data_IF_026022557572
#
_entry.id   IF_026022557572
#
_cell.length_a   1.000
_cell.length_b   1.000
_cell.length_c   1.000
_cell.angle_alpha   90.00
_cell.angle_beta   90.00
_cell.angle_gamma   90.00
#
_symmetry.space_group_name_H-M   'P 1'
#
loop_
_entity.id
_entity.type
_entity.pdbx_description
1 polymer ?
#
# COMPACT_ATOMS: atom_id res chain seq x y z
N UNK A 1 -43.87 32.15 -14.37
CA UNK A 1 -43.66 30.58 -14.19
C UNK A 1 -42.49 29.91 -15.06
N UNK A 2 -41.67 30.94 -15.86
CA UNK A 2 -40.20 30.35 -16.42
C UNK A 2 -39.10 30.47 -15.11
N UNK A 3 -39.26 31.68 -14.21
CA UNK A 3 -38.53 32.03 -13.11
C UNK A 3 -38.35 31.25 -12.41
N UNK A 4 -38.99 30.37 -12.03
CA UNK A 4 -39.23 29.55 -10.88
C UNK A 4 -38.39 27.78 -11.22
N UNK A 5 -38.69 27.64 -12.50
CA UNK A 5 -37.75 26.45 -12.88
C UNK A 5 -35.97 26.68 -13.51
N UNK A 6 -36.18 28.37 -13.43
CA UNK A 6 -34.47 28.64 -13.64
C UNK A 6 -34.04 28.64 -12.44
N UNK A 7 -34.85 28.96 -11.46
CA UNK A 7 -34.00 29.16 -9.77
C UNK A 7 -33.98 27.41 -9.70
N UNK A 8 -34.90 26.40 -10.08
CA UNK A 8 -34.96 25.30 -9.71
C UNK A 8 -33.61 24.59 -10.37
N UNK A 9 -33.69 24.97 -11.74
CA UNK A 9 -32.44 24.26 -12.08
C UNK A 9 -30.62 24.88 -11.74
N UNK A 10 -30.96 26.20 -11.55
CA UNK A 10 -29.36 27.00 -10.97
C UNK A 10 -29.53 26.16 -9.33
N UNK A 11 -30.07 25.83 -8.63
CA UNK A 11 -30.48 25.26 -7.21
C UNK A 11 -29.84 23.42 -7.76
N UNK A 12 -30.17 22.57 -8.78
CA UNK A 12 -29.75 21.30 -9.52
C UNK A 12 -28.60 21.44 -9.78
N UNK A 13 -27.78 22.65 -10.29
CA UNK A 13 -26.53 22.75 -10.90
C UNK A 13 -25.89 23.13 -9.35
N UNK A 14 -25.91 24.10 -8.73
CA UNK A 14 -25.68 24.51 -7.31
C UNK A 14 -25.19 22.80 -6.50
N UNK A 15 -26.36 22.14 -6.53
CA UNK A 15 -26.38 21.28 -5.01
C UNK A 15 -25.63 20.12 -6.19
N UNK A 16 -25.38 20.02 -6.91
CA UNK A 16 -24.30 18.96 -8.35
C UNK A 16 -23.11 19.65 -7.72
N UNK A 17 -22.38 20.93 -7.83
CA UNK A 17 -21.22 21.30 -7.34
C UNK A 17 -20.60 21.34 -6.40
N UNK A 18 -21.96 21.30 -5.52
CA UNK A 18 -21.62 21.32 -3.90
C UNK A 18 -21.33 19.74 -3.77
N UNK A 19 -22.06 18.56 -4.14
CA UNK A 19 -21.52 16.90 -3.98
C UNK A 19 -20.14 16.43 -4.72
N UNK A 20 -20.47 17.49 -5.98
CA UNK A 20 -18.66 17.08 -6.68
C UNK A 20 -18.13 17.73 -6.12
N UNK A 21 -17.98 18.71 -5.12
CA UNK A 21 -16.66 19.27 -4.33
C UNK A 21 -16.79 18.36 -3.49
N UNK A 22 -17.68 18.42 -2.74
CA UNK A 22 -17.48 17.25 -1.19
C UNK A 22 -17.27 15.99 -1.73
N UNK A 23 -17.60 14.99 -2.60
CA UNK A 23 -17.29 13.89 -2.97
C UNK A 23 -15.78 13.95 -3.44
N UNK A 24 -15.50 15.36 -4.25
CA UNK A 24 -13.74 14.84 -4.44
C UNK A 24 -12.90 15.50 -3.64
N UNK A 25 -13.37 16.48 -2.61
CA UNK A 25 -12.80 16.51 -1.49
C UNK A 25 -12.62 15.19 -0.18
N UNK A 26 -13.29 14.48 -0.46
CA UNK A 26 -13.37 13.24 0.78
C UNK A 26 -12.72 12.11 -0.09
N UNK A 27 -12.64 11.93 -1.00
CA UNK A 27 -11.71 11.46 -1.92
C UNK A 27 -10.46 11.31 -1.84
N UNK A 28 -10.46 12.55 -2.01
CA UNK A 28 -8.95 13.60 -1.52
C UNK A 28 -8.37 13.44 -0.64
N UNK A 29 -9.01 13.25 0.48
CA UNK A 29 -8.89 13.13 2.12
C UNK A 29 -8.54 11.98 2.28
N UNK A 30 -9.39 11.19 1.75
CA UNK A 30 -9.44 10.01 1.86
C UNK A 30 -8.12 9.22 1.20
N UNK A 31 -7.61 9.34 0.14
CA UNK A 31 -6.32 9.44 -0.14
C UNK A 31 -4.99 9.99 0.10
N UNK A 32 -5.37 10.93 0.94
CA UNK A 32 -4.24 11.91 1.35
C UNK A 32 -4.23 11.12 2.73
N UNK A 33 -4.75 10.69 3.82
CA UNK A 33 -5.40 10.03 4.31
C UNK A 33 -3.98 8.54 4.71
N UNK A 34 -4.49 7.71 3.18
CA UNK A 34 -4.11 6.47 2.83
C UNK A 34 -2.62 6.56 2.72
N UNK A 35 -2.00 7.52 2.32
CA UNK A 35 -0.52 8.44 2.08
C UNK A 35 0.33 8.48 3.24
N UNK A 36 -0.36 8.84 4.02
CA UNK A 36 0.09 9.31 5.53
C UNK A 36 -0.05 7.78 6.42
N UNK A 37 -0.85 7.39 5.99
CA UNK A 37 -0.97 5.95 7.14
C UNK A 37 -0.10 4.98 6.60
N UNK A 38 0.55 5.23 5.17
CA UNK A 38 1.62 4.03 4.48
C UNK A 38 2.83 4.74 4.88
N UNK A 39 2.67 6.16 4.81
CA UNK A 39 4.28 6.55 5.00
C UNK A 39 4.24 5.93 6.31
N UNK A 40 3.44 6.19 7.59
CA UNK A 40 3.74 6.12 8.97
C UNK A 40 4.06 4.59 9.18
N UNK A 41 3.28 3.52 8.51
CA UNK A 41 3.33 2.21 8.65
C UNK A 41 4.92 1.57 8.04
N UNK A 42 5.38 2.30 6.77
CA UNK A 42 6.82 1.80 6.34
C UNK A 42 7.61 2.61 7.33
N UNK A 43 7.17 3.08 8.07
CA UNK A 43 8.17 3.65 8.92
C UNK A 43 8.38 2.96 10.39
N UNK A 44 7.56 2.65 10.41
CA UNK A 44 7.12 1.81 11.64
C UNK A 44 7.75 0.28 11.59
N UNK A 45 7.28 -0.29 10.20
CA UNK A 45 7.87 -1.55 10.13
C UNK A 45 9.54 -1.58 9.18
N UNK A 46 10.06 -0.39 8.91
CA UNK A 46 11.88 0.05 9.36
C UNK A 46 12.41 -0.14 10.60
N UNK A 47 11.63 0.71 11.36
CA UNK A 47 12.34 0.08 13.06
C UNK A 47 12.02 -0.75 13.27
N UNK A 48 10.89 -1.62 13.17
CA UNK A 48 10.72 -3.26 13.87
C UNK A 48 11.55 -3.73 13.01
N UNK A 49 12.28 -3.75 11.92
CA UNK A 49 13.36 -4.57 11.16
C UNK A 49 14.52 -4.49 11.85
N UNK A 50 14.94 -3.09 12.29
CA UNK A 50 16.26 -2.53 12.69
C UNK A 50 16.59 -3.14 14.28
N UNK A 51 15.13 -3.03 15.31
CA UNK A 51 14.88 -3.54 16.62
C UNK A 51 14.93 -5.29 16.60
N UNK A 52 14.71 -5.82 15.53
CA UNK A 52 14.46 -7.24 15.70
C UNK A 52 16.07 -7.64 15.29
N UNK A 53 17.18 -6.77 14.08
CA UNK A 53 18.28 -7.11 14.03
C UNK A 53 18.89 -6.70 15.31
N UNK A 54 18.35 -5.83 16.49
CA UNK A 54 19.34 -5.37 17.72
C UNK A 54 18.99 -5.86 18.48
N UNK A 55 17.95 -6.88 18.90
CA UNK A 55 17.45 -7.85 19.77
C UNK A 55 18.28 -9.00 19.27
N UNK A 56 17.84 -9.58 18.28
CA UNK A 56 18.52 -11.33 17.84
C UNK A 56 20.34 -10.82 18.26
N UNK A 57 21.10 -9.29 18.07
CA UNK A 57 22.09 -8.47 18.39
C UNK A 57 22.85 -8.94 19.88
N UNK A 58 21.16 -8.42 20.46
CA UNK A 58 21.51 -8.61 22.11
C UNK A 58 21.40 -9.96 22.68
N UNK A 59 21.05 -10.91 22.10
CA UNK A 59 20.99 -12.34 22.81
C UNK A 59 22.45 -12.96 22.52
N UNK A 60 22.84 -12.65 21.42
CA UNK A 60 23.76 -12.91 20.85
C UNK A 60 25.18 -12.62 21.25
N UNK A 61 25.09 -11.37 22.60
CA UNK A 61 25.67 -10.88 23.12
C UNK A 61 26.88 -9.65 22.18
N UNK A 62 26.61 -9.71 20.84
CA UNK A 62 27.06 -8.75 19.93
C UNK A 62 26.28 -8.16 18.93
N UNK A 63 25.97 -7.35 18.84
CA UNK A 63 25.05 -6.63 17.72
C UNK A 63 25.02 -6.72 16.28
N UNK A 64 26.71 -6.52 15.78
CA UNK A 64 27.15 -6.96 14.26
C UNK A 64 26.84 -8.14 14.06
N UNK A 65 26.89 -9.13 14.88
CA UNK A 65 26.45 -10.70 14.15
C UNK A 65 24.81 -10.98 14.71
N UNK A 66 24.14 -9.56 15.10
CA UNK A 66 22.67 -9.83 14.56
C UNK A 66 22.05 -9.26 13.74
N UNK A 67 23.03 -8.37 13.18
CA UNK A 67 22.81 -7.75 11.71
C UNK A 67 23.16 -8.67 10.87
N UNK A 68 24.50 -9.27 10.78
CA UNK A 68 24.79 -10.33 10.02
C UNK A 68 24.04 -11.22 9.88
N UNK A 69 23.15 -11.76 11.10
CA UNK A 69 22.32 -13.06 11.10
C UNK A 69 21.18 -12.59 10.10
N UNK A 70 20.93 -11.25 10.16
CA UNK A 70 19.48 -10.38 9.55
C UNK A 70 19.50 -10.56 8.09
N UNK A 71 20.94 -9.85 7.97
CA UNK A 71 21.26 -10.24 6.28
C UNK A 71 21.63 -11.45 5.47
N UNK A 72 21.81 -12.48 6.14
CA UNK A 72 22.23 -13.64 5.83
C UNK A 72 20.32 -14.11 6.02
N UNK A 73 19.71 -14.03 6.30
CA UNK A 73 18.16 -14.42 6.28
C UNK A 73 17.59 -13.55 4.95
N UNK A 74 17.57 -12.61 4.74
CA UNK A 74 17.11 -11.82 3.87
C UNK A 74 17.82 -12.19 2.43
N UNK A 75 19.11 -12.27 2.64
CA UNK A 75 19.91 -13.44 1.22
C UNK A 75 19.14 -14.57 0.94
N UNK A 76 18.90 -15.51 1.92
CA UNK A 76 18.57 -16.77 1.88
C UNK A 76 16.96 -16.57 1.32
N UNK A 77 16.66 -15.50 1.36
CA UNK A 77 15.06 -15.59 0.98
C UNK A 77 15.13 -15.17 -0.03
N UNK A 78 16.13 -13.91 -0.69
CA UNK A 78 16.28 -13.87 -2.16
C UNK A 78 16.93 -14.83 -3.43
N UNK A 79 17.61 -15.86 -2.45
CA UNK A 79 18.19 -17.26 -3.12
C UNK A 79 16.57 -18.16 -3.53
N UNK A 80 16.05 -17.67 -2.52
CA UNK A 80 14.75 -19.28 -2.21
C UNK A 80 13.86 -18.96 -3.66
N UNK A 81 13.58 -17.67 -3.72
CA UNK A 81 12.62 -16.47 -4.27
C UNK A 81 13.28 -16.89 -5.62
N UNK A 82 14.68 -16.35 -5.97
CA UNK A 82 15.37 -16.92 -7.44
C UNK A 82 15.40 -18.21 -7.92
N UNK A 83 15.02 -19.15 -6.94
CA UNK A 83 14.69 -20.82 -7.46
C UNK A 83 13.38 -20.83 -7.78
N UNK A 84 12.64 -20.01 -7.09
CA UNK A 84 11.20 -20.42 -6.86
C UNK A 84 10.89 -19.33 -8.39
N UNK A 85 11.51 -18.78 -8.95
CA UNK A 85 11.31 -17.47 -9.87
C UNK A 85 10.47 -18.48 -10.94
N UNK A 86 10.86 -19.58 -11.89
CA UNK A 86 10.11 -20.20 -12.48
C UNK A 86 8.87 -20.62 -12.46
N UNK A 87 8.57 -20.70 -10.94
CA UNK A 87 7.21 -21.90 -10.62
C UNK A 87 6.51 -20.19 -10.37
N UNK A 88 6.62 -18.98 -9.61
CA UNK A 88 6.26 -17.97 -9.72
C UNK A 88 5.50 -17.17 -10.88
N UNK A 89 6.55 -17.21 -11.89
CA UNK A 89 5.87 -16.36 -13.27
C UNK A 89 5.38 -17.54 -13.89
N UNK A 90 5.18 -19.10 -13.56
CA UNK A 90 4.25 -19.57 -14.18
C UNK A 90 2.86 -19.46 -13.42
N UNK A 91 3.12 -19.46 -11.79
CA UNK A 91 2.25 -19.26 -11.50
C UNK A 91 0.86 -18.34 -11.97
N UNK A 92 1.53 -16.60 -11.90
CA UNK A 92 0.53 -15.79 -11.83
C UNK A 92 0.49 -15.57 -13.64
N UNK A 93 1.43 -15.84 -14.63
CA UNK A 93 0.62 -16.26 -16.13
C UNK A 93 -0.28 -17.16 -16.30
N UNK A 94 -0.39 -18.61 -15.70
CA UNK A 94 -1.71 -19.29 -15.39
C UNK A 94 -2.79 -18.70 -14.83
N UNK A 95 -2.53 -17.95 -13.62
CA UNK A 95 -3.40 -17.26 -13.10
C UNK A 95 -4.21 -16.14 -14.20
N UNK A 96 -3.60 -15.48 -15.12
CA UNK A 96 -3.57 -14.11 -15.93
C UNK A 96 -4.43 -14.87 -16.70
N UNK A 97 -4.02 -16.04 -17.42
CA UNK A 97 -4.77 -16.76 -18.47
C UNK A 97 -6.08 -17.52 -17.57
N UNK A 98 -6.28 -17.91 -16.84
CA UNK A 98 -7.35 -18.34 -15.93
C UNK A 98 -8.43 -17.12 -16.13
N UNK A 99 -7.71 -15.80 -15.46
CA UNK A 99 -8.61 -14.24 -15.70
C UNK A 99 -9.19 -13.86 -17.13
N UNK A 100 -8.17 -14.40 -17.93
CA UNK A 100 -8.45 -13.63 -19.19
C UNK A 100 -9.24 -14.57 -20.14
N UNK A 101 -9.03 -16.35 -19.75
CA UNK A 101 -10.41 -17.47 -20.52
C UNK A 101 -11.21 -17.79 -19.83
N UNK A 102 -12.44 -17.24 -19.21
CA UNK A 102 -13.43 -17.52 -18.58
C UNK A 102 -13.84 -19.02 -18.90
#
# INVERSE_FOLDING_TARGET
MIDILKQYAAKRADLLKMEATEKTSVSLGTAAFILLAVFVATFFIILLNIGLGLWIGYLLGNYAYGVLIMGGVYLLILIVLFLARKSITNSVANKIIKLLNP
#
